data_IF_990846387700
#
_entry.id   IF_990846387700
#
_cell.length_a   1.000
_cell.length_b   1.000
_cell.length_c   1.000
_cell.angle_alpha   90.00
_cell.angle_beta   90.00
_cell.angle_gamma   90.00
#
_symmetry.space_group_name_H-M   'P 1'
#
loop_
_entity.id
_entity.type
_entity.pdbx_description
1 polymer ?
#
# COMPACT_ATOMS: atom_id res chain seq x y z
N UNK A 1 -14.07 8.34 14.95
CA UNK A 1 -14.25 8.56 13.83
C UNK A 1 -13.22 7.80 12.39
N UNK A 2 -13.65 7.57 11.43
CA UNK A 2 -13.02 6.72 10.00
C UNK A 2 -11.55 6.41 10.42
N UNK A 3 -10.83 7.08 10.75
CA UNK A 3 -9.43 7.13 10.70
C UNK A 3 -8.84 6.65 11.56
N UNK A 4 -9.75 6.97 12.93
CA UNK A 4 -9.09 6.46 14.36
C UNK A 4 -9.95 4.58 14.20
N UNK A 5 -10.87 4.37 13.74
CA UNK A 5 -11.30 2.58 13.15
C UNK A 5 -9.95 2.24 12.65
N UNK A 6 -9.59 3.12 11.36
CA UNK A 6 -7.71 2.40 10.60
C UNK A 6 -6.65 1.93 11.13
N UNK A 7 -6.10 3.27 11.99
CA UNK A 7 -5.61 2.74 13.03
C UNK A 7 -5.61 1.56 14.02
N UNK A 8 -7.11 1.90 14.66
CA UNK A 8 -6.81 0.84 15.95
C UNK A 8 -6.32 -1.07 14.90
N UNK A 9 -7.54 -0.86 13.99
CA UNK A 9 -6.86 -2.16 12.81
C UNK A 9 -5.48 -2.13 13.17
N UNK A 10 -5.03 -1.46 12.16
CA UNK A 10 -3.62 -1.17 12.15
C UNK A 10 -2.40 -1.97 13.55
N UNK A 11 -2.87 -0.89 14.66
CA UNK A 11 -2.15 -1.32 15.57
C UNK A 11 -2.30 -2.86 15.91
N UNK A 12 -3.45 -3.48 16.00
CA UNK A 12 -3.78 -4.53 16.46
C UNK A 12 -3.14 -5.79 15.37
N UNK A 13 -3.28 -5.48 13.82
CA UNK A 13 -2.47 -6.48 13.00
C UNK A 13 -1.16 -6.14 13.01
N UNK A 14 -0.08 -4.77 13.85
CA UNK A 14 1.39 -4.82 14.10
C UNK A 14 1.55 -5.75 14.89
N UNK A 15 0.49 -5.69 15.82
CA UNK A 15 0.86 -6.36 17.48
C UNK A 15 1.32 -7.92 17.67
N UNK A 16 -0.43 -8.44 16.34
CA UNK A 16 -0.30 -9.92 15.65
C UNK A 16 0.70 -10.24 15.54
N UNK A 17 1.07 -9.61 13.77
CA UNK A 17 2.30 -10.29 13.14
C UNK A 17 3.54 -9.76 13.67
N UNK A 18 3.87 -8.42 14.41
CA UNK A 18 5.13 -8.17 14.49
C UNK A 18 5.90 -7.50 13.80
N UNK A 19 5.47 -6.94 13.14
CA UNK A 19 5.46 -6.06 11.70
C UNK A 19 6.14 -4.70 12.44
N UNK A 20 7.29 -3.92 11.74
CA UNK A 20 7.82 -2.63 11.77
C UNK A 20 7.58 -1.54 10.63
N UNK A 21 7.47 -2.43 9.58
CA UNK A 21 7.57 -1.78 8.10
C UNK A 21 6.14 -1.68 7.99
N UNK A 22 5.62 -0.78 7.71
CA UNK A 22 3.96 -0.54 6.97
C UNK A 22 4.56 0.74 6.50
N UNK A 23 3.87 0.07 4.86
CA UNK A 23 3.31 0.82 3.63
C UNK A 23 1.72 1.41 3.47
N UNK A 24 1.50 2.49 3.49
CA UNK A 24 0.06 2.46 2.70
C UNK A 24 -0.05 3.14 1.61
N UNK A 25 -1.08 2.49 1.04
CA UNK A 25 -1.40 2.70 -0.91
C UNK A 25 -2.71 3.39 -0.65
N UNK A 26 -3.04 3.71 -2.03
CA UNK A 26 -4.61 3.84 -2.06
C UNK A 26 -5.09 5.29 -2.11
N UNK A 27 -5.92 6.03 -2.77
CA UNK A 27 -6.58 7.38 -2.76
C UNK A 27 -6.63 7.95 -1.71
N UNK A 28 -7.40 6.78 -0.52
CA UNK A 28 -7.40 7.03 0.94
C UNK A 28 -6.02 7.81 1.47
N UNK A 29 -4.82 7.09 1.11
CA UNK A 29 -4.03 7.75 1.52
C UNK A 29 -3.31 9.21 1.04
N UNK A 30 -3.87 10.11 0.24
CA UNK A 30 -3.83 10.96 0.38
C UNK A 30 -4.25 12.15 0.75
N UNK A 31 -5.81 11.51 1.99
CA UNK A 31 -6.27 12.15 3.37
C UNK A 31 -4.90 12.89 4.04
N UNK A 32 -4.84 14.13 4.31
CA UNK A 32 -3.83 15.17 5.00
C UNK A 32 -4.31 14.16 6.75
N UNK A 33 -5.28 14.17 6.90
CA UNK A 33 -5.73 14.16 8.77
C UNK A 33 -4.74 12.52 8.58
N UNK A 34 -5.55 11.77 8.04
CA UNK A 34 -4.52 10.23 7.79
C UNK A 34 -3.70 10.28 7.89
N UNK A 35 -3.01 10.83 7.12
CA UNK A 35 -1.36 10.82 7.01
C UNK A 35 -0.84 11.41 8.39
N UNK A 36 -1.14 12.37 8.81
CA UNK A 36 -0.44 13.07 10.28
C UNK A 36 -0.77 12.13 11.17
N UNK A 37 -2.04 11.33 11.08
CA UNK A 37 -2.11 10.32 12.41
C UNK A 37 -1.63 9.12 12.27
N UNK A 38 -0.78 8.57 10.92
CA UNK A 38 0.29 7.25 10.90
C UNK A 38 1.04 7.58 10.86
N UNK A 39 1.50 8.41 10.81
CA UNK A 39 3.05 9.41 11.11
C UNK A 39 3.16 9.52 12.85
N UNK A 40 2.24 9.84 13.07
CA UNK A 40 2.69 10.06 15.06
C UNK A 40 2.33 8.74 15.64
N UNK A 41 1.71 7.96 14.97
CA UNK A 41 1.21 6.46 15.01
C UNK A 41 2.43 5.89 15.03
N UNK A 42 3.30 5.97 13.73
CA UNK A 42 4.73 5.43 13.57
C UNK A 42 5.76 5.62 14.67
N UNK A 43 5.54 7.03 14.93
CA UNK A 43 6.84 7.93 16.08
C UNK A 43 6.69 7.01 17.49
N UNK A 44 5.72 6.76 17.82
CA UNK A 44 4.67 6.07 19.03
C UNK A 44 5.24 4.72 19.04
N UNK A 45 5.35 4.28 17.49
CA UNK A 45 5.40 2.73 17.96
C UNK A 45 6.65 2.24 17.71
N UNK A 46 7.35 2.87 17.12
CA UNK A 46 8.85 3.19 16.21
C UNK A 46 8.49 2.23 14.86
N UNK A 47 7.84 2.04 14.48
CA UNK A 47 7.81 1.71 12.85
C UNK A 47 8.15 2.48 11.78
N UNK A 48 8.36 1.85 10.92
CA UNK A 48 8.99 2.39 9.47
C UNK A 48 8.00 2.66 8.58
N UNK A 49 7.51 4.25 8.13
CA UNK A 49 6.09 4.28 7.61
C UNK A 49 6.47 4.69 6.22
N UNK A 50 5.91 4.04 5.36
CA UNK A 50 6.19 4.25 3.62
C UNK A 50 4.81 4.89 3.29
N UNK A 51 5.05 6.15 3.31
CA UNK A 51 3.36 7.27 2.55
C UNK A 51 4.55 7.55 0.79
N UNK A 52 3.77 7.07 -0.32
CA UNK A 52 4.24 7.69 -1.42
C UNK A 52 3.78 8.98 -1.61
N UNK A 53 4.51 9.67 -2.25
CA UNK A 53 4.07 11.34 -2.69
C UNK A 53 2.99 10.81 -3.36
N UNK A 54 2.37 12.21 -3.35
CA UNK A 54 0.42 12.16 -3.40
C UNK A 54 0.08 11.86 -5.45
N UNK A 55 1.09 12.00 -5.75
CA UNK A 55 1.19 11.70 -7.90
C UNK A 55 1.11 10.11 -7.69
N UNK A 56 1.75 9.29 -6.41
CA UNK A 56 1.37 8.01 -6.82
C UNK A 56 0.93 7.05 -5.83
N UNK A 57 -0.21 8.31 -5.21
CA UNK A 57 -0.98 7.17 -3.94
C UNK A 57 -2.81 6.92 -4.88
N UNK A 58 -3.12 7.20 -6.00
CA UNK A 58 -4.22 7.77 -6.76
C UNK A 58 -3.57 6.12 -7.94
N UNK A 59 -4.74 5.49 -8.20
CA UNK A 59 -4.36 4.63 -10.12
C UNK A 59 -3.71 5.21 -10.98
N UNK A 60 -2.03 4.95 -11.29
CA UNK A 60 -1.58 5.54 -12.24
C UNK A 60 -0.75 4.42 -13.30
N UNK A 61 -0.70 4.68 -15.11
CA UNK A 61 0.29 3.72 -14.99
C UNK A 61 1.51 3.60 -14.77
N UNK A 62 2.32 4.26 -13.70
CA UNK A 62 3.98 4.25 -13.19
C UNK A 62 4.02 2.86 -12.47
N UNK A 63 2.82 2.96 -11.42
CA UNK A 63 2.00 1.51 -10.29
C UNK A 63 2.38 0.22 -11.46
N UNK A 64 1.73 0.15 -12.58
CA UNK A 64 1.73 -1.20 -13.44
C UNK A 64 2.96 -1.31 -13.91
N UNK A 65 3.81 0.32 -14.36
CA UNK A 65 5.17 -0.08 -15.14
C UNK A 65 6.18 -0.88 -14.13
N UNK A 66 5.93 -0.62 -12.77
CA UNK A 66 7.15 -0.63 -11.64
C UNK A 66 6.84 -2.51 -11.51
N UNK A 67 5.64 -2.52 -11.74
CA UNK A 67 5.39 -4.17 -11.30
C UNK A 67 5.55 -5.05 -12.55
N UNK A 68 5.22 -4.56 -14.00
CA UNK A 68 5.64 -4.97 -14.89
C UNK A 68 7.41 -5.28 -15.18
N UNK A 69 7.87 -4.20 -14.73
CA UNK A 69 9.79 -4.22 -14.59
C UNK A 69 10.00 -5.45 -13.49
N UNK A 70 9.45 -5.72 -12.33
CA UNK A 70 9.95 -6.68 -11.41
C UNK A 70 9.65 -7.93 -11.98
N UNK A 71 8.47 -8.04 -12.68
CA UNK A 71 7.89 -9.38 -12.92
C UNK A 71 9.04 -9.95 -14.44
N UNK A 72 9.67 -8.58 -15.06
CA UNK A 72 10.27 -8.75 -16.17
C UNK A 72 11.47 -9.74 -15.65
N UNK A 73 12.31 -8.72 -14.27
CA UNK A 73 13.30 -9.52 -13.81
C UNK A 73 13.25 -10.84 -13.37
N UNK A 74 11.99 -11.16 -12.53
CA UNK A 74 12.01 -12.27 -12.32
C UNK A 74 11.59 -13.44 -13.70
N UNK A 75 11.46 -12.85 -14.93
CA UNK A 75 11.14 -14.18 -16.07
C UNK A 75 9.53 -14.53 -16.28
N UNK A 76 9.17 -13.84 -15.31
CA UNK A 76 7.29 -13.87 -15.66
C UNK A 76 6.68 -12.69 -16.35
N UNK A 77 6.64 -13.77 -17.87
CA UNK A 77 5.52 -13.30 -19.05
C UNK A 77 4.65 -14.03 -18.89
N UNK A 78 3.46 -12.86 -19.49
CA UNK A 78 2.26 -13.34 -20.26
C UNK A 78 2.29 -13.87 -21.44
N UNK A 79 1.52 -14.67 -22.09
CA UNK A 79 1.27 -15.02 -23.32
C UNK A 79 0.76 -14.39 -23.82
N UNK A 80 0.16 -14.28 -25.20
CA UNK A 80 -0.68 -13.46 -25.96
C UNK A 80 -1.93 -13.72 -26.07
N UNK A 81 -2.13 -14.72 -25.78
CA UNK A 81 -3.66 -15.22 -24.94
C UNK A 81 -4.34 -14.49 -23.85
N UNK A 82 -3.53 -13.56 -23.11
CA UNK A 82 -4.08 -13.26 -22.03
C UNK A 82 -5.42 -12.51 -21.97
N UNK A 83 -6.05 -12.19 -21.35
CA UNK A 83 -7.30 -11.58 -21.30
C UNK A 83 -7.72 -11.05 -20.18
N UNK A 84 -8.60 -10.14 -20.21
CA UNK A 84 -8.85 -8.99 -19.41
C UNK A 84 -9.69 -10.19 -17.92
N UNK A 85 -9.85 -9.92 -16.74
CA UNK A 85 -10.58 -10.52 -16.00
C UNK A 85 -11.14 -9.61 -14.68
N UNK A 86 -12.16 -9.24 -15.10
CA UNK A 86 -12.79 -7.99 -13.85
C UNK A 86 -12.90 -8.59 -12.32
N UNK A 87 -13.09 -9.44 -11.89
CA UNK A 87 -12.17 -10.33 -10.50
C UNK A 87 -11.18 -11.26 -10.82
N UNK A 88 -10.45 -10.34 -10.34
CA UNK A 88 -8.93 -11.44 -10.19
C UNK A 88 -9.00 -12.23 -9.28
N UNK A 89 -9.22 -13.63 -9.19
CA UNK A 89 -8.50 -14.87 -7.85
C UNK A 89 -6.94 -14.46 -7.68
N UNK A 90 -7.23 -14.06 -5.97
CA UNK A 90 -5.59 -14.18 -5.30
C UNK A 90 -5.29 -15.50 -4.48
#
# INVERSE_FOLDING_TARGET
AIVETLLIKLIKAAKETGIREIAVAGGVSANSALRTALLDTAKKYRWNMFIPELAFTTDNAAMIAISGYFKYLRGEFAGQDATPYARQQF
#
